data_IF_113660559765
#
_entry.id   IF_113660559765
#
_cell.length_a   1.000
_cell.length_b   1.000
_cell.length_c   1.000
_cell.angle_alpha   90.00
_cell.angle_beta   90.00
_cell.angle_gamma   90.00
#
_symmetry.space_group_name_H-M   'P 1'
#
loop_
_entity.id
_entity.type
_entity.pdbx_description
1 polymer ?
#
# COMPACT_ATOMS: atom_id res chain seq x y z
N UNK A 1 -67.83 40.48 24.26
CA UNK A 1 -66.86 39.84 24.26
C UNK A 1 -67.04 38.32 23.80
N UNK A 2 -66.54 38.46 22.77
CA UNK A 2 -66.60 36.30 22.06
C UNK A 2 -65.37 36.20 22.22
N UNK A 3 -65.32 34.60 22.33
CA UNK A 3 -63.95 33.61 22.62
C UNK A 3 -63.73 33.45 21.77
N UNK A 4 -62.16 33.04 21.32
CA UNK A 4 -61.31 32.75 20.78
C UNK A 4 -61.80 30.79 20.22
N UNK A 5 -61.48 30.74 19.41
CA UNK A 5 -61.45 28.89 19.29
C UNK A 5 -60.57 28.35 19.62
N UNK A 6 -60.25 26.86 20.24
CA UNK A 6 -59.06 26.58 20.25
C UNK A 6 -58.64 26.05 19.26
N UNK A 7 -57.21 26.26 19.12
CA UNK A 7 -55.67 25.46 17.67
C UNK A 7 -56.09 24.22 17.96
N UNK A 8 -56.46 23.56 17.09
CA UNK A 8 -56.35 21.98 16.68
C UNK A 8 -54.83 21.29 17.08
N UNK A 9 -54.71 20.74 17.64
CA UNK A 9 -53.24 19.87 18.13
C UNK A 9 -52.76 19.25 16.26
N UNK A 10 -51.94 19.27 15.41
CA UNK A 10 -51.02 19.01 14.30
C UNK A 10 -51.39 17.56 14.43
N UNK A 11 -51.66 16.36 13.72
CA UNK A 11 -51.89 15.21 13.24
C UNK A 11 -50.60 15.05 13.73
N UNK A 12 -50.15 13.75 14.14
CA UNK A 12 -48.77 13.12 14.01
C UNK A 12 -48.89 12.57 12.67
N UNK A 13 -47.82 12.94 11.76
CA UNK A 13 -47.38 12.06 10.60
C UNK A 13 -47.07 11.07 11.05
N UNK A 14 -47.71 9.84 10.21
CA UNK A 14 -46.97 8.26 9.90
C UNK A 14 -45.68 8.16 9.43
N UNK A 15 -44.75 7.79 10.46
CA UNK A 15 -43.03 7.61 9.80
C UNK A 15 -43.31 6.70 8.07
N UNK A 16 -42.49 7.44 7.44
CA UNK A 16 -42.45 7.02 6.06
C UNK A 16 -41.34 5.75 6.39
N UNK A 17 -42.16 4.50 5.97
CA UNK A 17 -41.62 3.34 5.54
C UNK A 17 -40.86 3.29 4.72
N UNK A 18 -39.32 3.55 4.94
CA UNK A 18 -38.12 3.84 4.01
C UNK A 18 -38.33 2.04 2.54
N UNK A 19 -39.12 2.27 2.34
CA UNK A 19 -39.11 1.09 1.07
C UNK A 19 -37.67 0.60 0.99
N UNK A 20 -37.44 -0.26 1.23
CA UNK A 20 -36.47 -1.32 1.31
C UNK A 20 -36.22 -1.75 -0.20
N UNK A 21 -35.11 -1.16 -1.38
CA UNK A 21 -35.18 -1.61 -2.62
C UNK A 21 -34.89 -2.53 -2.50
N UNK A 22 -36.51 -3.24 -2.77
CA UNK A 22 -36.18 -4.93 -3.51
C UNK A 22 -34.89 -4.88 -4.54
N UNK A 23 -34.46 -5.13 -4.65
CA UNK A 23 -33.75 -5.13 -6.32
C UNK A 23 -34.47 -6.69 -6.73
N UNK A 24 -34.35 -6.38 -8.01
CA UNK A 24 -35.12 -7.88 -8.51
C UNK A 24 -34.44 -8.99 -8.93
N UNK A 25 -34.85 -9.75 -9.05
CA UNK A 25 -34.16 -11.49 -7.99
C UNK A 25 -33.20 -11.78 -9.56
N UNK A 26 -33.60 -11.47 -10.77
CA UNK A 26 -32.84 -11.43 -11.53
C UNK A 26 -31.27 -10.62 -11.78
N UNK A 27 -31.96 -9.19 -11.51
CA UNK A 27 -30.35 -8.31 -11.15
C UNK A 27 -29.66 -8.91 -10.23
N UNK A 28 -30.09 -9.14 -9.14
CA UNK A 28 -29.02 -10.11 -7.69
C UNK A 28 -28.47 -11.06 -8.30
N UNK A 29 -29.12 -12.16 -9.43
CA UNK A 29 -28.62 -13.48 -10.03
C UNK A 29 -27.00 -12.42 -10.74
N UNK A 30 -27.34 -11.85 -11.48
CA UNK A 30 -26.56 -11.23 -12.39
C UNK A 30 -25.02 -10.58 -11.66
N UNK A 31 -25.49 -9.61 -11.22
CA UNK A 31 -24.92 -9.04 -9.68
C UNK A 31 -23.46 -10.34 -9.17
N UNK A 32 -24.41 -11.37 -8.96
CA UNK A 32 -23.17 -12.52 -8.28
C UNK A 32 -23.17 -13.34 -9.48
N UNK A 33 -23.36 -13.35 -10.36
CA UNK A 33 -22.20 -14.43 -11.49
C UNK A 33 -21.39 -13.23 -11.84
N UNK A 34 -21.65 -11.89 -11.75
CA UNK A 34 -20.63 -10.80 -11.99
C UNK A 34 -19.49 -10.83 -11.26
N UNK A 35 -19.77 -10.90 -10.01
CA UNK A 35 -19.00 -11.03 -8.80
C UNK A 35 -18.18 -12.15 -9.04
N UNK A 36 -18.59 -13.13 -9.15
CA UNK A 36 -18.11 -15.08 -9.12
C UNK A 36 -17.46 -14.62 -10.20
N UNK A 37 -18.07 -14.47 -11.13
CA UNK A 37 -16.58 -14.96 -12.58
C UNK A 37 -15.80 -13.56 -12.24
N UNK A 38 -15.36 -11.99 -11.67
CA UNK A 38 -14.68 -11.28 -11.17
C UNK A 38 -13.40 -12.16 -10.72
N UNK A 39 -14.02 -12.69 -9.55
CA UNK A 39 -12.75 -13.16 -8.49
C UNK A 39 -12.75 -14.59 -8.94
N UNK A 40 -13.30 -15.26 -9.81
CA UNK A 40 -12.02 -16.71 -10.44
C UNK A 40 -10.95 -16.12 -11.48
N UNK A 41 -11.38 -14.58 -12.38
CA UNK A 41 -10.68 -14.21 -12.77
C UNK A 41 -9.20 -13.94 -12.05
N UNK A 42 -9.50 -13.06 -11.21
CA UNK A 42 -8.87 -12.67 -9.99
C UNK A 42 -7.87 -13.58 -8.92
N UNK A 43 -8.24 -14.64 -8.96
CA UNK A 43 -7.92 -15.67 -8.29
C UNK A 43 -7.18 -17.03 -9.09
N UNK A 44 -7.36 -16.76 -10.58
CA UNK A 44 -7.05 -17.84 -11.29
C UNK A 44 -5.11 -17.83 -11.30
N UNK A 45 -4.51 -16.23 -11.84
CA UNK A 45 -3.52 -16.16 -11.80
C UNK A 45 -2.44 -16.73 -10.75
N UNK A 46 -2.66 -16.35 -9.48
CA UNK A 46 -1.96 -16.56 -8.06
C UNK A 46 -2.03 -18.02 -8.02
N UNK A 47 -3.39 -19.23 -8.45
CA UNK A 47 -3.56 -20.19 -7.93
C UNK A 47 -2.82 -20.91 -9.03
N UNK A 48 -2.43 -20.49 -10.06
CA UNK A 48 -1.89 -21.17 -10.88
C UNK A 48 -0.41 -20.57 -10.96
N UNK A 49 0.26 -19.62 -10.15
CA UNK A 49 1.55 -19.76 -9.96
C UNK A 49 1.64 -20.57 -8.46
N UNK A 50 0.83 -21.21 -7.59
CA UNK A 50 0.74 -21.74 -6.90
C UNK A 50 1.00 -23.75 -6.90
N UNK A 51 0.31 -23.44 -8.19
CA UNK A 51 0.31 -24.93 -8.88
C UNK A 51 1.74 -25.28 -9.23
N UNK A 52 2.61 -24.59 -10.60
CA UNK A 52 3.22 -23.96 -11.15
C UNK A 52 4.50 -24.51 -10.30
N UNK A 53 4.65 -24.08 -8.86
CA UNK A 53 5.62 -23.63 -7.85
C UNK A 53 5.81 -25.09 -7.06
N UNK A 54 4.43 -26.18 -7.42
CA UNK A 54 4.96 -27.88 -7.11
C UNK A 54 5.27 -28.64 -7.98
N UNK A 55 4.97 -27.76 -9.74
CA UNK A 55 5.37 -29.14 -10.57
C UNK A 55 7.07 -29.17 -10.50
N UNK A 56 7.55 -30.45 -11.11
CA UNK A 56 8.66 -30.64 -11.46
C UNK A 56 9.78 -29.12 -12.23
N UNK A 57 10.54 -29.06 -12.62
CA UNK A 57 11.27 -27.98 -13.26
C UNK A 57 11.09 -28.36 -14.80
N UNK A 58 11.34 -29.88 -15.02
CA UNK A 58 10.91 -29.61 -16.96
C UNK A 58 9.32 -29.65 -17.27
N UNK A 59 8.35 -29.95 -16.62
CA UNK A 59 6.90 -29.74 -16.66
C UNK A 59 6.31 -28.08 -16.35
N UNK A 60 6.82 -27.22 -15.97
CA UNK A 60 6.66 -25.28 -15.27
C UNK A 60 5.81 -24.98 -16.47
N UNK A 61 6.01 -25.26 -17.63
CA UNK A 61 5.21 -24.57 -18.62
C UNK A 61 4.08 -25.70 -19.08
N UNK A 62 3.75 -26.92 -18.55
CA UNK A 62 3.10 -28.04 -19.34
C UNK A 62 1.57 -27.30 -18.82
N UNK A 63 0.16 -27.21 -19.51
CA UNK A 63 -0.58 -26.85 -19.31
C UNK A 63 -1.53 -28.28 -18.60
N UNK A 64 -1.00 -29.37 -18.23
CA UNK A 64 -1.43 -30.23 -18.11
C UNK A 64 -1.37 -30.29 -16.46
N UNK A 65 -2.56 -30.72 -15.39
CA UNK A 65 -2.87 -30.55 -14.09
C UNK A 65 -1.39 -31.24 -13.68
N UNK A 66 -1.07 -30.75 -12.26
CA UNK A 66 -0.11 -31.77 -11.72
C UNK A 66 0.34 -33.02 -11.59
N UNK A 67 0.79 -34.15 -12.49
CA UNK A 67 1.10 -35.05 -12.58
C UNK A 67 2.12 -35.81 -11.51
N UNK A 68 2.73 -34.82 -10.99
CA UNK A 68 3.74 -35.30 -10.27
C UNK A 68 4.05 -33.73 -8.97
N UNK A 69 3.43 -34.35 -8.06
CA UNK A 69 3.95 -33.16 -6.58
C UNK A 69 5.52 -33.36 -6.97
N UNK A 70 6.07 -31.99 -5.89
CA UNK A 70 7.40 -31.63 -5.80
C UNK A 70 7.74 -30.50 -5.16
N UNK A 71 7.75 -30.37 -3.93
CA UNK A 71 8.74 -29.46 -3.27
C UNK A 71 9.91 -29.32 -3.30
N UNK A 72 10.48 -30.04 -4.18
CA UNK A 72 12.16 -29.52 -4.60
C UNK A 72 12.23 -28.26 -4.82
N UNK A 73 11.80 -27.47 -5.66
CA UNK A 73 11.40 -25.95 -6.17
C UNK A 73 11.57 -25.54 -4.56
N UNK A 74 11.10 -25.53 -3.55
CA UNK A 74 11.20 -24.53 -2.49
C UNK A 74 12.27 -25.10 -1.89
N UNK A 75 12.64 -26.20 -1.88
CA UNK A 75 13.94 -26.91 -0.77
C UNK A 75 15.29 -25.89 -1.87
N UNK A 76 15.45 -26.05 -2.41
CA UNK A 76 16.47 -25.78 -3.33
C UNK A 76 16.55 -23.91 -3.22
N UNK A 77 15.35 -23.17 -3.49
CA UNK A 77 15.14 -21.90 -3.18
C UNK A 77 15.94 -21.53 -1.54
N UNK A 78 15.12 -22.23 -0.72
CA UNK A 78 15.86 -22.09 0.37
C UNK A 78 16.70 -22.21 1.25
N UNK A 79 17.39 -23.36 0.68
CA UNK A 79 18.66 -24.34 0.99
C UNK A 79 19.75 -23.72 0.17
N UNK A 80 19.52 -23.67 -1.07
CA UNK A 80 20.91 -23.67 -2.45
C UNK A 80 21.06 -22.72 -2.64
N UNK A 81 20.41 -21.26 -2.47
CA UNK A 81 20.67 -19.62 -3.13
C UNK A 81 20.50 -19.09 -1.75
N UNK A 82 20.99 -17.89 -1.86
CA UNK A 82 20.49 -16.72 -1.27
C UNK A 82 19.43 -16.01 -0.91
N UNK A 83 18.32 -16.46 -0.93
CA UNK A 83 17.24 -15.97 -0.77
C UNK A 83 16.50 -15.75 0.09
N UNK A 84 17.42 -16.51 1.63
CA UNK A 84 16.99 -16.03 3.35
C UNK A 84 17.75 -14.67 2.84
N UNK A 85 19.26 -14.66 2.25
CA UNK A 85 19.85 -13.17 2.42
C UNK A 85 19.12 -12.16 1.82
N UNK A 86 18.38 -11.99 0.54
CA UNK A 86 17.92 -11.16 -0.27
C UNK A 86 16.55 -11.20 0.41
N UNK A 87 15.72 -12.20 1.11
CA UNK A 87 14.49 -11.83 2.02
C UNK A 87 14.71 -10.93 3.47
N UNK A 88 15.93 -11.21 4.08
CA UNK A 88 15.99 -10.29 5.17
C UNK A 88 16.64 -9.02 4.61
N UNK A 89 17.29 -8.68 3.55
CA UNK A 89 17.62 -7.35 2.55
C UNK A 89 16.46 -6.57 2.52
N UNK A 90 15.61 -7.35 1.88
CA UNK A 90 14.08 -6.86 1.59
C UNK A 90 13.31 -6.08 2.75
N UNK A 91 13.28 -6.99 4.06
CA UNK A 91 12.55 -7.03 4.98
C UNK A 91 13.30 -5.72 5.50
N UNK A 92 14.55 -5.18 5.43
CA UNK A 92 15.02 -4.21 6.41
C UNK A 92 15.14 -2.59 5.53
N UNK A 93 15.24 -2.93 4.16
CA UNK A 93 14.69 -1.75 3.12
C UNK A 93 13.52 -1.23 3.43
N UNK A 94 12.15 -2.35 3.16
CA UNK A 94 11.13 -2.48 3.10
C UNK A 94 10.79 -1.38 4.09
N UNK A 95 11.07 -2.36 5.12
CA UNK A 95 10.77 -1.99 7.17
C UNK A 95 10.95 -0.45 7.15
N UNK A 96 12.33 -0.03 7.17
CA UNK A 96 13.09 1.61 7.31
C UNK A 96 12.43 2.34 6.50
N UNK A 97 11.91 2.05 4.97
CA UNK A 97 11.11 2.63 4.28
C UNK A 97 10.17 3.28 4.69
N UNK A 98 9.49 1.74 5.02
CA UNK A 98 7.71 2.21 5.40
C UNK A 98 8.07 2.94 6.70
N UNK A 99 8.52 3.01 7.58
CA UNK A 99 8.37 3.39 8.77
C UNK A 99 8.56 4.89 8.75
N UNK A 100 9.86 5.36 8.31
CA UNK A 100 10.74 6.57 7.90
C UNK A 100 9.66 7.28 6.87
N UNK A 101 9.09 6.89 5.88
CA UNK A 101 8.07 7.39 5.16
C UNK A 101 6.85 7.66 5.85
N UNK A 102 5.98 6.78 6.34
CA UNK A 102 5.11 7.28 7.05
C UNK A 102 5.11 8.34 8.35
N UNK A 103 6.42 8.12 8.92
CA UNK A 103 6.78 9.47 9.96
C UNK A 103 6.92 10.67 8.65
N UNK A 104 7.40 10.84 7.90
CA UNK A 104 8.14 12.08 7.38
C UNK A 104 6.23 12.52 6.62
N UNK A 105 5.44 11.71 5.64
CA UNK A 105 4.26 11.91 5.08
C UNK A 105 3.38 12.32 6.59
N UNK A 106 3.22 11.60 7.60
CA UNK A 106 2.43 12.15 8.70
C UNK A 106 3.04 13.69 8.95
N UNK A 107 3.96 13.86 9.07
CA UNK A 107 4.50 15.30 10.00
C UNK A 107 4.73 16.11 9.21
N UNK A 108 5.30 16.15 7.56
CA UNK A 108 4.56 16.70 6.62
C UNK A 108 2.88 16.78 5.76
N UNK A 109 2.60 16.21 5.71
CA UNK A 109 0.90 16.10 5.83
C UNK A 109 0.12 16.98 6.55
N UNK A 110 0.67 16.88 8.59
CA UNK A 110 0.01 17.57 9.44
C UNK A 110 0.33 19.01 9.41
N UNK A 111 1.69 19.72 8.89
CA UNK A 111 2.06 20.67 9.07
C UNK A 111 1.11 21.70 7.70
N UNK A 112 1.31 20.72 6.22
CA UNK A 112 0.70 21.18 5.27
C UNK A 112 -0.77 21.82 5.75
N UNK A 113 -1.57 20.63 6.68
CA UNK A 113 -2.87 20.95 6.87
C UNK A 113 -3.83 21.85 7.82
N UNK A 114 -2.83 21.82 8.76
CA UNK A 114 -2.82 23.09 9.98
C UNK A 114 -1.91 24.65 9.77
N UNK A 115 -1.11 24.44 8.93
CA UNK A 115 -0.16 25.98 8.84
C UNK A 115 -0.69 26.24 7.83
N UNK A 116 -0.59 27.36 7.67
CA UNK A 116 -0.56 28.40 6.42
C UNK A 116 0.65 29.04 6.06
N UNK A 117 1.58 28.76 5.28
CA UNK A 117 2.41 29.87 4.99
C UNK A 117 2.93 29.88 3.64
N UNK A 118 3.70 31.17 3.42
CA UNK A 118 3.68 31.60 1.96
C UNK A 118 4.71 30.29 1.30
N UNK A 119 4.11 29.91 -0.03
CA UNK A 119 5.12 28.93 -0.71
C UNK A 119 3.89 27.16 -0.84
N UNK A 120 3.18 27.37 0.27
CA UNK A 120 2.76 25.44 0.80
C UNK A 120 1.81 25.01 -0.54
N UNK A 121 1.37 26.32 -1.26
CA UNK A 121 0.48 25.15 -2.71
C UNK A 121 1.81 25.08 -3.79
N UNK A 122 2.91 25.86 -4.22
CA UNK A 122 3.30 25.10 -5.29
C UNK A 122 4.49 23.70 -4.53
N UNK A 123 4.77 24.36 -3.30
CA UNK A 123 5.02 22.88 -2.46
C UNK A 123 4.35 21.58 -2.71
N UNK A 124 3.42 21.68 -2.56
CA UNK A 124 2.95 20.56 -3.09
C UNK A 124 2.19 20.01 -4.32
N UNK A 125 2.04 20.78 -5.01
CA UNK A 125 2.01 21.03 -6.82
C UNK A 125 3.40 20.32 -6.93
N UNK A 126 4.79 20.34 -6.35
CA UNK A 126 5.93 20.14 -6.95
C UNK A 126 5.92 19.10 -6.34
N UNK A 127 5.87 18.54 -5.13
CA UNK A 127 5.75 16.98 -4.82
C UNK A 127 5.04 16.12 -5.68
N UNK A 128 3.52 16.66 -6.04
CA UNK A 128 2.93 15.83 -7.44
C UNK A 128 3.40 16.13 -8.50
N UNK A 129 4.06 17.05 -8.69
CA UNK A 129 4.80 16.70 -10.36
C UNK A 129 5.84 15.76 -10.26
N UNK A 130 6.76 15.48 -9.08
CA UNK A 130 7.79 14.69 -9.21
C UNK A 130 7.56 13.09 -9.54
N UNK A 131 5.61 13.05 -9.02
CA UNK A 131 5.29 11.45 -9.14
C UNK A 131 4.96 11.37 -10.88
N UNK A 132 5.25 12.55 -11.83
CA UNK A 132 5.08 12.20 -13.20
C UNK A 132 6.35 11.77 -13.94
N UNK A 133 7.28 12.15 -13.31
CA UNK A 133 8.48 11.68 -14.24
C UNK A 133 8.76 9.65 -14.00
N UNK A 134 8.92 8.98 -15.12
CA UNK A 134 8.97 7.65 -15.41
C UNK A 134 10.39 7.06 -14.51
N UNK A 135 10.43 6.16 -13.68
CA UNK A 135 11.14 5.53 -13.03
C UNK A 135 12.59 5.05 -13.93
N UNK A 136 12.10 5.18 -14.80
CA UNK A 136 13.49 4.70 -15.65
C UNK A 136 14.22 5.47 -16.21
N UNK A 137 13.37 7.13 -16.26
CA UNK A 137 14.62 8.44 -16.57
C UNK A 137 15.25 8.72 -15.35
N UNK A 138 14.72 8.38 -13.93
CA UNK A 138 15.50 8.68 -13.26
C UNK A 138 16.23 8.17 -12.56
N UNK A 139 17.05 6.81 -13.14
CA UNK A 139 17.79 5.43 -12.83
C UNK A 139 19.01 5.90 -12.69
N UNK A 140 19.44 6.61 -13.87
CA UNK A 140 20.76 7.34 -13.98
C UNK A 140 21.17 8.39 -13.18
N UNK A 141 20.40 9.60 -12.75
CA UNK A 141 20.71 10.40 -12.02
C UNK A 141 20.61 10.13 -10.58
N UNK A 142 19.65 9.25 -10.44
CA UNK A 142 19.96 8.72 -8.63
C UNK A 142 21.24 7.41 -8.20
N UNK A 143 21.44 6.91 -9.44
CA UNK A 143 22.68 6.08 -9.23
C UNK A 143 24.13 6.85 -9.34
N UNK A 144 24.02 7.91 -9.97
CA UNK A 144 25.14 8.52 -9.82
C UNK A 144 25.53 9.27 -8.68
N UNK A 145 24.22 9.81 -8.14
CA UNK A 145 24.00 10.60 -6.77
C UNK A 145 24.07 9.42 -5.92
N UNK A 146 23.56 8.29 -5.74
CA UNK A 146 24.36 7.10 -4.70
C UNK A 146 25.54 6.82 -5.12
N UNK A 147 26.19 6.68 -6.23
CA UNK A 147 27.62 6.43 -6.29
C UNK A 147 28.46 7.30 -5.72
N UNK A 148 28.05 9.03 -5.70
CA UNK A 148 28.71 9.77 -4.83
C UNK A 148 29.06 9.95 -3.71
N UNK A 149 27.67 10.04 -3.18
CA UNK A 149 27.70 9.44 -1.85
C UNK A 149 27.94 8.56 -1.17
N UNK A 150 28.90 7.67 -1.96
CA UNK A 150 29.11 5.87 -1.49
C UNK A 150 27.97 4.98 -0.89
N UNK A 151 26.72 5.29 -1.44
CA UNK A 151 25.74 4.34 -0.96
C UNK A 151 25.09 3.70 -1.96
N UNK A 152 25.66 2.92 -2.79
CA UNK A 152 25.27 1.92 -4.11
C UNK A 152 25.68 0.70 -2.74
N UNK A 153 24.96 -0.10 -3.11
CA UNK A 153 25.31 -1.46 -2.14
C UNK A 153 24.88 -1.48 -1.21
N UNK A 154 24.30 -0.52 -0.81
CA UNK A 154 24.10 -0.14 0.84
C UNK A 154 22.18 -0.03 0.98
N UNK A 155 22.02 -0.65 2.23
CA UNK A 155 20.70 -0.60 2.30
C UNK A 155 19.72 0.81 2.11
N UNK A 156 20.61 1.69 3.18
CA UNK A 156 20.36 3.29 2.82
C UNK A 156 19.98 3.41 1.84
N UNK A 157 20.86 3.53 0.91
CA UNK A 157 20.80 4.61 -0.95
C UNK A 157 19.29 3.42 -1.20
N UNK A 158 18.95 2.46 -1.58
CA UNK A 158 17.69 2.25 -1.44
C UNK A 158 16.64 2.68 -0.37
N UNK A 159 16.63 2.79 0.18
CA UNK A 159 16.17 3.19 1.38
C UNK A 159 15.46 4.64 1.08
N UNK A 160 16.83 5.78 0.86
CA UNK A 160 16.39 7.07 0.59
C UNK A 160 15.71 6.91 -1.04
N UNK A 161 16.08 6.46 -1.79
CA UNK A 161 15.49 6.29 -3.48
C UNK A 161 14.37 5.97 -3.31
N UNK A 162 13.45 5.26 -2.36
CA UNK A 162 12.50 5.12 -1.83
C UNK A 162 11.36 5.24 -1.14
N UNK A 163 12.05 6.67 -0.39
CA UNK A 163 11.63 7.13 -0.05
C UNK A 163 11.41 8.77 -0.65
N UNK A 164 12.22 8.67 -2.09
CA UNK A 164 11.61 9.83 -3.25
C UNK A 164 10.32 9.22 -4.18
N UNK A 165 10.21 8.34 -3.78
CA UNK A 165 9.09 7.96 -4.33
C UNK A 165 7.58 7.87 -3.63
N UNK A 166 7.50 7.07 -2.55
CA UNK A 166 6.43 6.75 -1.67
C UNK A 166 6.21 8.26 -0.83
N UNK A 167 7.28 9.13 -0.65
CA UNK A 167 6.85 10.09 0.10
C UNK A 167 6.16 11.36 -0.15
N UNK A 168 6.02 11.78 -1.47
CA UNK A 168 5.14 12.86 -2.00
C UNK A 168 3.78 12.56 -1.93
N UNK A 169 3.24 11.05 -2.63
CA UNK A 169 1.84 10.91 -2.58
C UNK A 169 1.41 10.80 -1.13
N UNK A 170 2.37 9.61 -0.32
CA UNK A 170 2.04 9.58 1.12
C UNK A 170 1.82 11.28 1.83
N UNK A 171 2.60 12.04 1.61
CA UNK A 171 2.08 13.43 1.93
C UNK A 171 0.77 14.28 1.67
N UNK A 172 0.41 14.18 0.15
CA UNK A 172 -0.59 14.50 0.15
C UNK A 172 -1.92 13.91 0.60
N UNK A 173 -1.76 12.58 0.66
CA UNK A 173 -2.73 11.51 1.22
C UNK A 173 -2.82 12.16 2.83
N UNK A 174 -2.13 11.96 3.41
CA UNK A 174 -2.22 12.23 4.97
C UNK A 174 -2.65 13.36 5.04
N UNK A 175 -2.57 14.50 4.26
CA UNK A 175 -3.02 16.31 4.78
C UNK A 175 -4.39 15.83 4.06
N UNK A 176 -5.03 15.25 2.92
CA UNK A 176 -6.32 14.64 3.39
C UNK A 176 -6.83 13.98 4.03
N UNK A 177 -6.11 13.30 4.76
CA UNK A 177 -6.88 12.66 6.24
C UNK A 177 -6.84 13.52 6.97
N UNK A 178 -5.90 14.50 7.82
CA UNK A 178 -5.85 15.06 8.68
C UNK A 178 -6.61 16.80 8.33
N UNK A 179 -7.35 17.37 7.24
CA UNK A 179 -8.15 17.65 6.78
C UNK A 179 -9.60 17.43 7.09
N UNK A 180 -9.66 16.16 7.46
CA UNK A 180 -10.97 15.63 7.89
C UNK A 180 -11.25 15.25 9.04
N UNK A 181 -9.81 16.05 9.84
CA UNK A 181 -9.85 15.94 11.57
C UNK A 181 -10.12 17.41 11.97
N UNK A 182 -11.71 17.79 12.62
CA UNK A 182 -11.41 18.97 13.00
C UNK A 182 -10.75 20.07 13.83
N UNK A 183 -10.09 21.19 13.43
CA UNK A 183 -9.10 22.10 13.90
C UNK A 183 -9.45 22.29 15.77
N UNK A 184 -10.49 22.24 15.81
CA UNK A 184 -10.96 21.78 17.32
C UNK A 184 -10.35 20.99 18.59
N UNK A 185 -9.74 19.97 17.72
CA UNK A 185 -8.87 19.24 18.47
C UNK A 185 -7.32 19.90 18.90
N UNK A 186 -6.86 20.40 17.68
CA UNK A 186 -5.50 21.04 17.83
C UNK A 186 -6.10 22.35 19.08
N UNK A 187 -6.99 23.12 18.92
CA UNK A 187 -7.52 23.97 19.78
C UNK A 187 -7.63 23.53 21.72
N UNK A 188 -8.56 22.52 21.47
CA UNK A 188 -8.68 21.35 23.14
C UNK A 188 -7.35 21.35 23.62
N UNK A 189 -6.12 20.93 22.46
CA UNK A 189 -4.99 20.82 23.10
C UNK A 189 -4.23 21.94 23.65
N UNK A 190 -4.31 22.98 22.99
CA UNK A 190 -3.24 23.98 23.42
C UNK A 190 -4.47 24.78 24.65
N UNK A 191 -5.74 24.34 24.69
CA UNK A 191 -6.15 24.80 26.27
C UNK A 191 -6.00 24.02 27.36
N UNK A 192 -5.40 22.41 27.02
CA UNK A 192 -4.87 21.70 27.70
C UNK A 192 -3.36 21.59 28.25
N UNK A 193 -2.73 23.00 27.66
CA UNK A 193 -1.05 23.04 27.51
C UNK A 193 -0.63 22.25 26.89
N UNK A 194 -1.12 21.40 25.72
CA UNK A 194 -0.08 20.93 24.73
C UNK A 194 0.59 21.98 23.92
N UNK A 195 1.47 21.92 23.37
CA UNK A 195 2.06 22.32 22.40
C UNK A 195 1.94 21.56 21.06
N UNK A 196 2.10 22.00 19.83
CA UNK A 196 1.70 21.70 18.83
C UNK A 196 2.26 20.11 18.42
N UNK A 197 3.51 19.70 19.01
CA UNK A 197 4.17 18.29 18.69
C UNK A 197 3.39 17.51 20.14
N UNK A 198 2.87 18.16 20.61
CA UNK A 198 2.11 17.33 21.76
C UNK A 198 0.68 16.53 21.61
N UNK A 199 -0.31 18.02 20.80
CA UNK A 199 -1.27 17.73 20.37
C UNK A 199 -1.22 17.18 18.97
N UNK A 200 -0.21 16.74 18.25
CA UNK A 200 0.08 16.18 17.05
C UNK A 200 -0.14 14.63 17.51
N UNK A 201 1.13 14.56 18.56
CA UNK A 201 1.42 12.76 18.96
C UNK A 201 -0.03 12.09 19.53
N UNK A 202 -0.58 13.12 20.51
CA UNK A 202 -1.52 12.96 21.64
C UNK A 202 -3.00 12.77 21.37
N UNK A 203 -3.26 13.15 20.31
CA UNK A 203 -4.73 14.07 20.14
C UNK A 203 -4.70 13.45 18.68
N UNK A 204 -3.95 13.92 17.91
CA UNK A 204 -4.61 13.78 16.14
C UNK A 204 -3.60 12.75 15.48
N UNK A 205 -2.93 11.82 15.52
CA UNK A 205 -2.02 11.24 15.76
C UNK A 205 -3.09 9.76 15.98
N UNK A 206 -3.80 9.69 17.14
CA UNK A 206 -4.13 8.38 17.58
C UNK A 206 -5.85 8.37 16.45
N UNK A 207 -6.38 9.62 15.69
CA UNK A 207 -7.30 10.01 15.11
C UNK A 207 -7.24 9.65 13.77
N UNK A 208 -5.91 9.95 13.21
CA UNK A 208 -5.64 9.60 12.11
C UNK A 208 -5.13 8.04 11.28
N UNK A 209 -5.16 7.30 12.53
CA UNK A 209 -4.65 5.79 12.68
C UNK A 209 -5.50 5.02 11.34
N UNK A 210 -6.34 5.62 10.68
CA UNK A 210 -6.73 4.63 9.62
C UNK A 210 -5.65 5.20 8.19
N UNK A 211 -5.71 6.62 8.10
CA UNK A 211 -4.64 7.02 7.36
C UNK A 211 -3.75 6.62 7.55
N UNK A 212 -2.92 6.65 8.66
CA UNK A 212 -1.43 6.27 8.63
C UNK A 212 -1.45 4.69 8.27
N UNK A 213 -2.48 3.80 8.42
CA UNK A 213 -2.38 2.50 7.74
C UNK A 213 -2.69 2.17 6.78
N UNK A 214 -3.46 2.95 6.09
CA UNK A 214 -3.40 3.14 4.58
C UNK A 214 -2.17 3.14 3.79
N UNK A 215 -1.67 4.65 3.96
CA UNK A 215 -0.14 5.38 4.38
C UNK A 215 0.75 4.41 4.03
N UNK A 216 1.12 3.78 5.28
CA UNK A 216 1.88 2.64 5.32
C UNK A 216 2.00 1.64 4.39
N UNK A 217 0.78 1.17 4.38
CA UNK A 217 0.53 -0.37 3.25
C UNK A 217 1.11 0.73 1.91
N UNK A 218 0.58 1.46 1.32
CA UNK A 218 1.04 1.85 0.16
C UNK A 218 2.31 1.91 -0.05
N UNK A 219 3.01 2.61 1.27
CA UNK A 219 4.67 2.46 1.45
C UNK A 219 5.14 1.90 1.05
N UNK A 220 4.71 0.31 2.47
CA UNK A 220 4.98 -1.23 2.22
C UNK A 220 4.76 -1.93 0.55
N UNK A 221 4.20 -1.40 0.07
CA UNK A 221 3.89 -2.39 -1.14
C UNK A 221 4.75 -1.81 -2.18
N UNK A 222 4.53 -0.30 -2.29
CA UNK A 222 5.19 0.07 -3.63
C UNK A 222 7.13 0.31 -3.07
N UNK A 223 7.45 -0.21 -2.17
CA UNK A 223 9.51 -0.77 -1.35
C UNK A 223 9.09 -2.37 -2.17
N UNK A 224 7.79 -2.95 -1.96
CA UNK A 224 8.30 -4.02 -1.89
C UNK A 224 7.94 -5.07 -3.12
N UNK A 225 7.49 -4.29 -3.68
CA UNK A 225 7.44 -4.51 -5.65
C UNK A 225 8.64 -3.47 -6.19
N UNK A 226 9.23 -2.59 -5.54
CA UNK A 226 10.62 -1.94 -6.65
C UNK A 226 11.87 -3.22 -7.04
N UNK A 227 11.65 -3.12 -8.26
CA UNK A 227 12.70 -3.76 -9.05
C UNK A 227 13.87 -2.98 -9.38
N UNK A 228 13.53 -1.68 -10.29
CA UNK A 228 14.38 -1.03 -11.09
C UNK A 228 15.41 -0.94 -10.61
N UNK A 229 15.43 0.40 -9.48
CA UNK A 229 16.61 0.75 -8.44
C UNK A 229 17.05 -0.47 -7.60
N UNK A 230 16.43 -1.68 -6.79
CA UNK A 230 17.18 -2.50 -6.71
C UNK A 230 18.09 -3.47 -7.66
N UNK A 231 17.93 -3.99 -8.90
CA UNK A 231 18.30 -4.42 -9.72
C UNK A 231 19.49 -3.51 -10.37
N UNK A 232 19.57 -1.93 -10.16
CA UNK A 232 20.53 -1.07 -10.57
C UNK A 232 21.57 -0.69 -9.63
N UNK A 233 21.30 -0.52 -8.48
CA UNK A 233 21.77 -0.26 -7.08
C UNK A 233 22.63 -0.93 -6.94
N UNK A 234 22.03 -2.40 -6.35
CA UNK A 234 22.56 -3.46 -5.82
C UNK A 234 23.52 -4.65 -6.70
N UNK A 235 24.27 -4.67 -6.71
CA UNK A 235 25.70 -5.78 -7.37
C UNK A 235 25.95 -6.93 -6.41
N UNK A 236 26.09 -7.54 -6.46
CA UNK A 236 26.89 -8.75 -6.03
C UNK A 236 25.56 -9.47 -5.37
N UNK A 237 25.45 -10.76 -4.84
CA UNK A 237 24.27 -11.65 -4.54
C UNK A 237 24.04 -11.96 -3.06
N UNK A 238 24.86 -10.90 -2.33
CA UNK A 238 24.31 -10.77 -1.19
C UNK A 238 23.59 -9.72 -0.76
N UNK A 239 24.10 -8.41 -1.89
CA UNK A 239 23.29 -7.07 -1.45
C UNK A 239 22.45 -7.28 -2.21
N UNK A 240 21.40 -7.95 -3.04
CA UNK A 240 20.25 -8.75 -3.55
C UNK A 240 19.26 -8.68 -2.88
N UNK A 241 18.35 -7.72 -2.86
CA UNK A 241 16.71 -7.56 -2.29
C UNK A 241 16.11 -8.89 -2.85
N UNK A 242 14.93 -9.41 -2.61
CA UNK A 242 14.00 -10.27 -3.36
C UNK A 242 13.79 -9.92 -4.50
N UNK A 243 13.27 -8.72 -5.31
CA UNK A 243 12.91 -8.24 -6.48
C UNK A 243 13.97 -8.88 -7.71
N UNK A 244 15.20 -7.93 -6.96
CA UNK A 244 16.63 -8.69 -7.70
C UNK A 244 16.96 -9.88 -7.90
N UNK A 245 16.71 -10.30 -6.76
CA UNK A 245 17.19 -12.04 -6.58
C UNK A 245 16.01 -12.67 -7.45
N UNK A 246 15.04 -13.10 -7.51
CA UNK A 246 14.46 -13.42 -8.43
C UNK A 246 14.61 -13.42 -9.69
N UNK A 247 15.43 -12.48 -10.78
CA UNK A 247 15.53 -12.23 -11.69
C UNK A 247 17.07 -13.10 -12.11
N UNK A 248 17.14 -13.78 -11.00
CA UNK A 248 18.59 -14.72 -11.47
C UNK A 248 18.54 -15.92 -11.12
N UNK A 249 16.77 -16.10 -11.12
CA UNK A 249 16.42 -17.99 -11.84
C UNK A 249 16.22 -17.99 -12.88
N UNK A 250 15.73 -16.42 -13.91
CA UNK A 250 15.34 -16.74 -14.83
C UNK A 250 16.04 -15.26 -15.14
N UNK A 251 17.03 -15.31 -16.04
CA UNK A 251 17.48 -14.83 -17.55
C UNK A 251 17.81 -15.48 -18.65
N UNK A 252 18.85 -14.32 -19.76
CA UNK A 252 19.51 -15.37 -20.76
C UNK A 252 20.28 -16.29 -20.72
N UNK A 253 20.33 -16.92 -19.31
CA UNK A 253 21.49 -18.02 -19.25
C UNK A 253 20.96 -18.98 -18.43
N UNK A 254 19.55 -18.56 -17.86
CA UNK A 254 19.12 -19.57 -16.89
C UNK A 254 17.57 -19.49 -16.93
N UNK A 255 16.84 -20.90 -17.02
CA UNK A 255 15.66 -20.59 -16.95
C UNK A 255 14.58 -21.85 -16.06
N UNK A 256 14.86 -21.16 -14.61
CA UNK A 256 14.56 -21.88 -13.44
C UNK A 256 13.17 -21.27 -13.56
N UNK A 257 12.23 -21.53 -13.94
CA UNK A 257 10.97 -21.40 -13.57
C UNK A 257 10.48 -22.08 -12.43
N UNK A 258 10.49 -23.26 -12.11
CA UNK A 258 10.15 -24.08 -10.92
C UNK A 258 10.53 -23.16 -9.47
N UNK A 259 11.83 -23.18 -9.64
CA UNK A 259 12.45 -21.86 -8.45
C UNK A 259 11.96 -20.95 -8.86
N UNK A 260 12.05 -20.04 -9.58
CA UNK A 260 11.23 -18.43 -9.75
C UNK A 260 9.70 -18.74 -9.05
N UNK A 261 8.66 -19.65 -9.61
CA UNK A 261 7.15 -19.16 -9.16
C UNK A 261 7.38 -19.72 -7.84
N UNK A 262 7.86 -20.80 -7.13
CA UNK A 262 8.34 -21.40 -5.65
C UNK A 262 8.91 -19.76 -4.74
N UNK A 263 9.80 -19.21 -4.96
CA UNK A 263 10.20 -18.02 -4.76
C UNK A 263 9.40 -17.19 -4.65
N UNK A 264 8.58 -16.92 -5.83
CA UNK A 264 7.16 -16.05 -6.06
C UNK A 264 6.03 -15.47 -4.71
N UNK A 265 6.02 -17.14 -4.77
CA UNK A 265 4.80 -17.47 -4.05
C UNK A 265 5.42 -17.70 -2.05
N UNK A 266 6.62 -17.69 -2.13
CA UNK A 266 6.98 -17.20 -0.62
C UNK A 266 6.60 -15.45 -0.46
N UNK A 267 7.19 -15.06 -1.29
CA UNK A 267 7.12 -13.46 -1.35
C UNK A 267 6.09 -12.66 -1.64
N UNK A 268 4.62 -13.77 -1.98
CA UNK A 268 3.87 -13.29 -1.81
C UNK A 268 3.35 -13.12 -0.62
N UNK A 269 3.34 -13.59 0.70
CA UNK A 269 3.45 -14.63 2.04
C UNK A 269 3.13 -13.18 3.09
N UNK A 270 4.31 -12.27 2.60
CA UNK A 270 4.67 -11.20 3.50
C UNK A 270 3.26 -9.92 3.06
N UNK A 271 3.62 -10.04 1.69
CA UNK A 271 2.43 -9.18 1.01
C UNK A 271 0.75 -8.96 1.50
N UNK A 272 0.33 -10.34 1.05
CA UNK A 272 -0.51 -11.01 1.83
C UNK A 272 -1.28 -10.71 2.88
N UNK A 273 -0.28 -10.69 3.95
CA UNK A 273 -0.35 -11.13 5.55
C UNK A 273 -0.80 -9.22 5.87
N UNK A 274 0.49 -8.59 5.45
CA UNK A 274 0.20 -7.01 5.43
C UNK A 274 -1.23 -6.15 4.72
N UNK A 275 -1.50 -6.72 3.55
CA UNK A 275 -2.48 -6.37 3.32
C UNK A 275 -3.59 -6.83 4.26
N UNK A 276 -3.99 -8.16 4.27
CA UNK A 276 -4.62 -8.55 5.52
C UNK A 276 -4.98 -8.27 7.02
N UNK A 277 -3.80 -7.09 7.29
CA UNK A 277 -3.76 -6.52 8.46
C UNK A 277 -4.32 -4.83 7.93
N UNK A 278 -4.11 -4.70 6.77
CA UNK A 278 -4.27 -3.15 6.08
C UNK A 278 -6.17 -3.30 5.95
N UNK A 279 -6.09 -3.63 5.67
CA UNK A 279 -7.67 -4.11 4.42
C UNK A 279 -8.80 -3.43 5.54
N UNK A 280 -8.91 -3.67 6.91
CA UNK A 280 -10.31 -2.71 7.74
C UNK A 280 -9.94 -1.68 8.00
N UNK A 281 -8.74 -1.08 7.47
CA UNK A 281 -8.04 0.15 7.54
C UNK A 281 -8.67 0.80 6.00
N UNK A 282 -8.57 0.37 5.43
CA UNK A 282 -8.65 0.16 3.74
C UNK A 282 -10.29 1.02 3.41
N UNK A 283 -11.32 -0.14 4.17
CA UNK A 283 -12.46 -0.15 3.57
C UNK A 283 -13.12 1.54 4.26
N UNK A 284 -12.44 1.57 5.93
CA UNK A 284 -13.24 2.61 6.07
C UNK A 284 -12.97 3.88 5.84
N UNK A 285 -11.89 4.05 5.14
CA UNK A 285 -11.30 5.48 4.80
C UNK A 285 -12.00 5.64 3.17
N UNK A 286 -12.34 4.49 2.40
CA UNK A 286 -13.10 4.56 1.39
C UNK A 286 -14.84 5.32 1.54
N UNK A 287 -15.24 4.58 2.99
CA UNK A 287 -16.82 4.55 3.18
C UNK A 287 -16.70 6.32 3.62
N UNK A 288 -15.82 7.01 4.32
CA UNK A 288 -15.69 8.15 4.97
C UNK A 288 -15.84 9.38 4.09
N UNK A 289 -15.11 8.91 2.67
CA UNK A 289 -15.60 9.77 1.73
C UNK A 289 -17.11 9.78 0.93
N UNK A 290 -17.50 8.91 0.92
CA UNK A 290 -18.72 8.70 0.17
C UNK A 290 -20.00 9.50 1.13
N UNK A 291 -20.01 9.51 1.96
CA UNK A 291 -21.27 10.29 3.02
C UNK A 291 -21.62 11.48 2.96
N UNK A 292 -20.94 12.27 1.94
CA UNK A 292 -21.20 13.97 1.68
C UNK A 292 -22.09 13.61 -0.19
N UNK A 293 -23.31 13.12 0.33
CA UNK A 293 -24.01 13.65 -1.09
C UNK A 293 -25.54 13.23 -0.36
#
# INVERSE_FOLDING_TARGET
MPRKPAAGKPAAGKPATRKRNQRHPLASVGLHAALALTAVIAVFPPLWLLITSFKPKNDAFSTSPVTHFTVANYTHVLADTAFLTWFQNSVIVVGLTTVIGVFIAATTGYAVSRFRFPGMRPLMWLLLITQMFPVAVLIVPLYNLMATLGLLNQPAGLVITYLTIAVPFCAWMMKGFFDTIPVEIDEAGRVDGLNPFGTFWRLVVPLARPGLAVTGFYTFVTAWAEVAYASAFMTGEENLTLAGGLQTFVNQYTNDWGSMTAAAVIIAVPAALVFAFAQRHLVSGLTAGTTKG
#
